data_IF_519109213786
#
_entry.id   IF_519109213786
#
_cell.length_a   1.000
_cell.length_b   1.000
_cell.length_c   1.000
_cell.angle_alpha   90.00
_cell.angle_beta   90.00
_cell.angle_gamma   90.00
#
_symmetry.space_group_name_H-M   'P 1'
#
loop_
_entity.id
_entity.type
_entity.pdbx_description
1 polymer ?
#
# COMPACT_ATOMS: atom_id res chain seq x y z
N UNK A 1 15.79 -1.91 24.18
CA UNK A 1 15.33 -3.10 23.32
C UNK A 1 16.18 -2.48 21.71
N UNK A 2 17.02 -3.72 21.22
CA UNK A 2 18.27 -3.28 20.20
C UNK A 2 17.50 -3.13 19.03
N UNK A 3 17.90 -2.27 18.21
CA UNK A 3 17.04 -1.63 17.13
C UNK A 3 16.91 -2.87 16.17
N UNK A 4 17.37 -4.09 16.01
CA UNK A 4 17.49 -4.86 15.32
C UNK A 4 16.92 -6.24 16.61
N UNK A 5 15.76 -6.44 16.30
CA UNK A 5 15.47 -7.88 16.88
C UNK A 5 15.87 -9.15 16.40
N UNK A 6 15.49 -10.06 16.30
CA UNK A 6 16.56 -11.74 16.23
C UNK A 6 15.70 -11.59 14.45
N UNK A 7 15.83 -12.09 13.46
CA UNK A 7 15.46 -12.34 12.24
C UNK A 7 14.46 -13.54 12.48
N UNK A 8 13.27 -13.22 12.30
CA UNK A 8 12.38 -14.30 12.57
C UNK A 8 12.15 -15.00 11.19
N UNK A 9 11.82 -16.23 11.00
CA UNK A 9 11.94 -17.60 9.98
C UNK A 9 10.85 -17.48 9.05
N UNK A 10 10.73 -17.31 8.07
CA UNK A 10 9.77 -17.85 6.59
C UNK A 10 8.65 -19.15 6.88
N UNK A 11 9.68 -19.89 7.41
CA UNK A 11 9.27 -21.43 8.01
C UNK A 11 7.79 -21.09 8.75
N UNK A 12 7.46 -19.80 9.48
CA UNK A 12 6.42 -19.50 10.36
C UNK A 12 4.96 -19.24 9.58
N UNK A 13 5.62 -19.19 8.33
CA UNK A 13 4.22 -19.07 7.43
C UNK A 13 3.75 -19.47 6.27
N UNK A 14 2.41 -20.59 6.47
CA UNK A 14 2.09 -21.51 5.14
C UNK A 14 1.81 -20.63 3.72
N UNK A 15 2.63 -21.11 2.52
CA UNK A 15 1.81 -19.72 1.79
C UNK A 15 0.87 -20.55 1.18
N UNK A 16 -0.11 -19.54 0.84
CA UNK A 16 -1.61 -20.13 -0.04
C UNK A 16 -1.50 -20.53 -0.71
N UNK A 17 -1.34 -18.97 -1.72
CA UNK A 17 -1.56 -18.81 -3.26
C UNK A 17 -0.33 -17.78 -4.13
N UNK A 18 -0.10 -17.82 -4.82
CA UNK A 18 0.65 -16.39 -5.45
C UNK A 18 -0.51 -15.17 -5.93
N UNK A 19 -0.62 -13.70 -5.32
CA UNK A 19 -1.25 -12.65 -5.62
C UNK A 19 -0.54 -12.04 -6.54
N UNK A 20 0.51 -12.04 -7.04
CA UNK A 20 1.15 -10.64 -7.90
C UNK A 20 2.68 -11.22 -8.28
N UNK A 21 3.09 -10.96 -9.58
CA UNK A 21 4.45 -10.74 -10.06
C UNK A 21 4.66 -9.60 -10.83
N UNK A 22 5.44 -8.75 -9.98
CA UNK A 22 5.93 -7.53 -10.76
C UNK A 22 7.47 -7.24 -10.82
N UNK A 23 8.13 -6.21 -11.14
CA UNK A 23 9.34 -5.83 -11.30
C UNK A 23 10.14 -6.49 -9.99
N UNK A 24 9.67 -5.01 -8.99
CA UNK A 24 10.71 -5.58 -7.73
C UNK A 24 9.96 -7.55 -6.74
N UNK A 25 9.43 -8.39 -7.44
CA UNK A 25 9.54 -9.74 -6.58
C UNK A 25 8.23 -10.07 -7.10
N UNK A 26 7.89 -11.06 -6.19
CA UNK A 26 6.97 -12.01 -5.90
C UNK A 26 6.00 -12.00 -4.34
N UNK A 27 4.80 -11.76 -4.88
CA UNK A 27 3.83 -11.80 -3.73
C UNK A 27 3.14 -12.93 -3.64
N UNK A 28 2.99 -13.40 -1.93
CA UNK A 28 1.77 -14.55 -2.22
C UNK A 28 1.05 -13.92 -0.64
N UNK A 29 -0.09 -14.58 -0.84
CA UNK A 29 -0.98 -14.65 0.05
C UNK A 29 -0.09 -16.08 0.99
N UNK A 30 -0.14 -15.79 2.49
CA UNK A 30 0.19 -16.53 3.16
C UNK A 30 -0.86 -16.80 4.76
N UNK A 31 -0.57 -17.78 5.68
CA UNK A 31 -0.87 -17.65 6.91
C UNK A 31 0.20 -18.12 7.50
N UNK A 32 0.38 -17.05 9.02
CA UNK A 32 1.03 -17.41 10.22
C UNK A 32 0.40 -18.36 10.54
N UNK A 33 1.67 -19.55 10.86
CA UNK A 33 0.98 -20.74 11.76
C UNK A 33 0.62 -20.42 13.11
N UNK A 34 1.55 -19.63 14.15
CA UNK A 34 1.30 -19.86 15.26
C UNK A 34 -0.25 -18.76 15.51
N UNK A 35 -0.45 -16.99 14.88
CA UNK A 35 -1.29 -16.28 14.67
C UNK A 35 -2.65 -16.73 14.38
N UNK A 36 -2.64 -17.67 12.99
CA UNK A 36 -3.25 -17.96 12.22
C UNK A 36 -3.45 -16.74 11.30
N UNK A 37 -3.16 -15.85 11.35
CA UNK A 37 -3.57 -14.39 10.50
C UNK A 37 -2.96 -14.55 9.25
N UNK A 38 -3.96 -14.17 8.07
CA UNK A 38 -3.64 -13.95 6.79
C UNK A 38 -2.40 -12.64 6.46
N UNK A 39 -1.73 -12.96 5.67
CA UNK A 39 -0.48 -11.57 5.69
C UNK A 39 -0.33 -11.93 3.79
N UNK A 40 0.23 -10.86 3.41
CA UNK A 40 1.05 -10.69 2.39
C UNK A 40 2.48 -11.00 2.13
N UNK A 41 3.34 -11.99 1.31
CA UNK A 41 4.83 -11.99 1.45
C UNK A 41 5.48 -11.72 0.66
N UNK A 42 6.18 -10.49 0.27
CA UNK A 42 6.95 -9.97 -0.36
C UNK A 42 8.55 -10.51 -0.90
N UNK A 43 8.33 -11.83 -1.89
CA UNK A 43 10.07 -12.38 -1.45
C UNK A 43 10.84 -11.02 -2.72
N UNK A 44 11.95 -10.63 -2.19
CA UNK A 44 12.59 -9.04 -2.42
C UNK A 44 13.94 -9.67 -3.54
N UNK A 45 13.75 -9.74 -4.30
CA UNK A 45 14.77 -10.07 -5.76
C UNK A 45 16.02 -9.90 -5.28
N UNK A 46 17.27 -10.26 -4.94
CA UNK A 46 18.27 -10.39 -4.90
C UNK A 46 18.98 -9.94 -6.32
N UNK A 47 19.45 -9.19 -7.19
CA UNK A 47 19.98 -8.48 -7.82
C UNK A 47 21.42 -8.97 -7.84
N UNK A 48 22.86 -9.16 -8.66
CA UNK A 48 23.90 -10.19 -8.59
C UNK A 48 25.00 -9.26 -8.01
N UNK A 49 23.97 -8.45 -6.17
CA UNK A 49 25.45 -7.60 -5.18
C UNK A 49 25.67 -8.94 -4.62
N UNK A 50 26.57 -8.85 -4.42
CA UNK A 50 28.06 -9.07 -3.48
C UNK A 50 27.56 -9.18 -1.95
N UNK A 51 26.63 -7.80 -1.72
CA UNK A 51 26.89 -6.85 -0.54
C UNK A 51 25.97 -7.22 0.09
N UNK A 52 25.10 -7.93 0.45
CA UNK A 52 23.83 -8.26 1.07
C UNK A 52 22.86 -7.91 0.14
N UNK A 53 21.53 -6.76 1.21
CA UNK A 53 20.19 -6.42 0.46
C UNK A 53 20.77 -4.89 0.12
N UNK A 54 20.03 -4.83 -1.19
CA UNK A 54 20.22 -2.90 -1.33
C UNK A 54 19.97 -2.13 -0.87
N UNK A 55 20.60 -1.14 -0.80
CA UNK A 55 20.97 -0.13 0.05
C UNK A 55 18.86 0.99 0.27
N UNK A 56 18.38 0.72 -1.29
CA UNK A 56 17.39 1.11 -1.78
C UNK A 56 16.09 0.30 -0.90
N UNK A 57 16.25 -0.81 -0.84
CA UNK A 57 15.09 -2.35 0.16
C UNK A 57 15.23 -1.72 1.76
N UNK A 58 16.84 -1.38 1.96
CA UNK A 58 17.14 -1.45 3.80
C UNK A 58 16.08 -0.06 3.94
N UNK A 59 16.43 1.00 2.92
CA UNK A 59 15.74 2.24 3.26
C UNK A 59 14.16 2.09 3.28
N UNK A 60 13.66 1.69 2.08
CA UNK A 60 11.93 0.99 2.17
C UNK A 60 11.41 0.22 3.18
N UNK A 61 12.18 -0.52 3.69
CA UNK A 61 11.93 -1.70 4.82
C UNK A 61 11.90 -0.95 5.89
N UNK A 62 12.87 0.40 6.56
CA UNK A 62 12.77 1.22 7.13
C UNK A 62 11.60 2.20 7.36
N UNK A 63 11.39 2.84 6.46
CA UNK A 63 10.02 3.73 5.65
C UNK A 63 8.86 2.85 6.03
N UNK A 64 8.98 1.49 5.74
CA UNK A 64 7.45 0.90 5.93
C UNK A 64 7.59 0.32 7.41
N UNK A 65 8.44 0.17 8.14
CA UNK A 65 8.26 -0.02 9.31
C UNK A 65 8.21 0.78 10.28
N UNK A 66 8.46 2.02 9.81
CA UNK A 66 7.88 2.91 11.08
C UNK A 66 7.20 3.69 10.56
N UNK A 67 6.52 3.17 9.63
CA UNK A 67 4.65 4.03 8.99
C UNK A 67 3.86 2.68 9.70
N UNK A 68 3.79 2.45 10.75
CA UNK A 68 2.58 1.71 11.35
C UNK A 68 1.13 2.68 11.01
N UNK A 69 0.31 2.37 10.02
CA UNK A 69 -0.90 3.13 9.83
C UNK A 69 -1.68 1.97 9.18
N UNK A 70 -3.17 2.14 9.55
CA UNK A 70 -4.68 1.27 8.99
C UNK A 70 -4.48 1.19 7.34
N UNK A 71 -3.74 2.02 6.94
CA UNK A 71 -3.77 2.76 5.66
C UNK A 71 -2.53 2.92 4.67
N UNK A 72 -1.25 2.67 5.21
CA UNK A 72 0.01 2.39 4.51
C UNK A 72 -0.10 0.50 4.91
N UNK A 73 -0.08 -0.05 3.97
CA UNK A 73 0.25 -1.76 4.19
C UNK A 73 1.44 -1.92 4.87
N UNK A 74 1.18 -2.69 6.74
CA UNK A 74 1.52 -2.13 7.84
C UNK A 74 2.87 -3.06 7.12
N UNK A 75 4.19 -3.26 7.27
CA UNK A 75 5.05 -4.03 7.54
C UNK A 75 5.69 -4.46 8.76
N UNK A 76 4.78 -6.06 9.10
CA UNK A 76 4.71 -6.55 10.18
C UNK A 76 6.84 -7.14 10.42
N UNK A 77 6.91 -7.36 9.40
CA UNK A 77 8.51 -7.96 10.08
C UNK A 77 9.14 -8.49 8.53
N UNK A 78 10.38 -8.71 8.68
CA UNK A 78 11.63 -8.93 7.52
C UNK A 78 11.87 -10.65 7.86
N UNK A 79 11.36 -11.13 7.44
CA UNK A 79 11.65 -12.52 7.42
C UNK A 79 12.88 -13.22 6.46
N UNK A 80 13.04 -14.33 6.97
CA UNK A 80 14.50 -15.05 6.33
C UNK A 80 14.27 -16.56 6.34
N UNK A 81 14.29 -17.30 5.13
CA UNK A 81 14.43 -18.42 4.74
C UNK A 81 15.83 -19.61 4.46
N UNK A 82 15.71 -20.77 5.13
CA UNK A 82 17.24 -21.48 4.82
C UNK A 82 18.87 -20.37 5.00
N UNK A 83 19.57 -21.56 4.65
CA UNK A 83 21.11 -20.86 4.75
C UNK A 83 21.45 -20.59 3.71
N UNK A 84 20.91 -19.09 3.94
CA UNK A 84 21.35 -18.15 2.41
C UNK A 84 20.52 -16.43 2.40
N UNK A 85 21.45 -15.59 1.94
CA UNK A 85 20.46 -14.28 2.01
C UNK A 85 19.30 -14.48 0.74
N UNK A 86 19.44 -15.15 -0.22
CA UNK A 86 18.84 -15.30 -1.42
C UNK A 86 17.20 -15.64 -0.89
N UNK A 87 16.29 -15.72 0.47
CA UNK A 87 15.24 -15.73 0.40
C UNK A 87 14.57 -14.58 1.64
N UNK A 88 14.84 -13.72 1.29
CA UNK A 88 14.17 -12.48 2.05
C UNK A 88 13.18 -12.35 1.77
N UNK A 89 11.97 -12.27 2.28
CA UNK A 89 10.52 -11.81 2.49
C UNK A 89 10.50 -10.47 3.52
N UNK A 90 9.21 -9.87 2.76
CA UNK A 90 8.79 -8.55 3.96
C UNK A 90 7.30 -9.19 3.91
N UNK A 91 6.94 -9.16 4.99
CA UNK A 91 5.65 -9.75 5.79
C UNK A 91 4.81 -8.37 5.92
N UNK A 92 4.06 -8.54 4.97
CA UNK A 92 2.86 -7.34 5.03
C UNK A 92 1.47 -7.53 5.47
N UNK A 93 0.53 -6.42 6.05
CA UNK A 93 -0.53 -6.61 6.13
C UNK A 93 -1.68 -7.21 4.74
N UNK A 94 -2.36 -8.28 4.79
CA UNK A 94 -3.08 -8.53 3.38
C UNK A 94 -4.02 -7.55 3.21
N UNK A 95 -3.67 -6.44 2.17
CA UNK A 95 -4.68 -5.49 2.33
C UNK A 95 -5.21 -5.91 0.73
N UNK A 96 -6.80 -5.63 0.30
CA UNK A 96 -7.45 -6.15 -1.26
C UNK A 96 -7.29 -4.87 -1.76
N UNK A 97 -6.80 -4.29 -2.47
CA UNK A 97 -6.86 -3.15 -3.56
C UNK A 97 -8.17 -2.59 -3.51
N UNK A 98 -9.06 -2.17 -2.93
CA UNK A 98 -10.22 -1.95 -3.18
C UNK A 98 -10.55 -0.61 -3.84
N UNK A 99 -9.63 0.29 -3.03
CA UNK A 99 -9.31 2.28 -3.69
C UNK A 99 -8.92 1.70 -5.30
N UNK A 100 -8.07 1.13 -5.43
CA UNK A 100 -7.45 0.94 -6.86
C UNK A 100 -8.01 0.11 -7.70
N UNK A 101 -8.82 -0.82 -7.20
CA UNK A 101 -9.84 -1.60 -8.24
C UNK A 101 -11.33 -0.78 -8.20
N UNK A 102 -11.35 0.06 -7.31
CA UNK A 102 -12.54 0.58 -7.40
C UNK A 102 -12.57 1.95 -8.76
N UNK A 103 -11.50 2.39 -8.32
CA UNK A 103 -11.07 3.39 -9.13
C UNK A 103 -11.09 3.00 -10.68
N UNK A 104 -10.14 1.70 -10.92
CA UNK A 104 -10.17 0.98 -12.62
C UNK A 104 -11.34 0.52 -13.00
N UNK A 105 -11.98 0.33 -12.53
CA UNK A 105 -13.40 -0.10 -13.00
C UNK A 105 -14.46 1.29 -13.42
N UNK A 106 -14.43 2.32 -12.45
CA UNK A 106 -14.19 3.50 -13.09
C UNK A 106 -13.94 3.87 -14.30
N UNK A 107 -12.55 3.75 -14.29
CA UNK A 107 -11.86 4.47 -15.38
C UNK A 107 -11.41 3.47 -16.49
N UNK A 108 -11.96 2.11 -16.30
CA UNK A 108 -11.40 1.09 -17.32
C UNK A 108 -9.73 0.97 -17.47
N UNK A 109 -8.70 1.55 -16.55
CA UNK A 109 -7.87 1.31 -16.75
C UNK A 109 -7.06 1.35 -15.23
N UNK A 110 -6.10 0.63 -15.02
CA UNK A 110 -5.05 1.03 -13.70
C UNK A 110 -5.00 2.79 -13.23
N UNK A 111 -5.36 2.98 -12.32
CA UNK A 111 -5.28 4.78 -12.41
C UNK A 111 -4.09 5.49 -11.39
N UNK A 112 -3.58 4.03 -11.21
CA UNK A 112 -1.76 4.64 -10.41
C UNK A 112 -0.65 3.33 -10.89
N UNK A 113 -0.86 3.46 -12.49
CA UNK A 113 0.47 2.24 -12.69
C UNK A 113 1.77 2.86 -12.26
N UNK A 114 2.35 2.43 -11.27
CA UNK A 114 3.95 2.73 -11.16
C UNK A 114 4.46 1.54 -11.55
N UNK A 115 5.71 1.98 -12.00
CA UNK A 115 6.73 0.68 -12.77
C UNK A 115 8.07 1.29 -11.16
N UNK A 116 8.06 1.68 -10.74
CA UNK A 116 8.98 1.80 -9.54
C UNK A 116 8.02 2.22 -7.94
N UNK A 117 8.88 2.14 -7.21
CA UNK A 117 8.36 2.84 -5.71
C UNK A 117 7.89 4.77 -5.89
N UNK A 118 9.08 4.92 -6.46
CA UNK A 118 9.41 6.22 -6.47
C UNK A 118 7.94 7.02 -7.27
N UNK A 119 8.17 6.16 -8.51
CA UNK A 119 7.17 6.25 -9.50
C UNK A 119 6.00 6.47 -9.25
N UNK A 120 5.31 5.15 -8.14
CA UNK A 120 4.06 4.69 -7.71
C UNK A 120 3.71 6.13 -6.82
N UNK A 121 4.69 6.73 -6.10
CA UNK A 121 4.35 7.72 -4.92
C UNK A 121 4.05 8.98 -6.15
N UNK A 122 4.98 9.15 -7.13
CA UNK A 122 4.51 10.12 -8.01
C UNK A 122 3.62 10.21 -8.59
N UNK A 123 2.74 9.03 -8.85
CA UNK A 123 1.30 8.88 -9.41
C UNK A 123 0.26 8.78 -8.34
N UNK A 124 0.57 8.99 -7.46
CA UNK A 124 0.00 8.62 -5.97
C UNK A 124 -0.43 10.21 -5.23
N UNK A 125 0.55 11.52 -5.52
CA UNK A 125 0.86 12.49 -5.34
C UNK A 125 -0.02 13.20 -7.02
N UNK A 126 0.50 12.71 -7.92
CA UNK A 126 -0.30 13.33 -9.15
C UNK A 126 -1.96 13.23 -9.06
N UNK A 127 -2.61 11.93 -8.39
CA UNK A 127 -3.74 11.59 -8.26
C UNK A 127 -4.76 12.48 -7.19
N UNK A 128 -4.49 12.14 -5.86
CA UNK A 128 -4.93 12.71 -4.81
C UNK A 128 -3.80 14.30 -4.25
N UNK A 129 -3.15 14.46 -4.68
CA UNK A 129 -2.16 15.65 -4.27
C UNK A 129 -1.24 15.03 -3.40
N UNK A 130 0.01 15.79 -3.25
CA UNK A 130 0.92 16.27 -1.93
C UNK A 130 0.65 15.98 -0.30
N UNK A 131 0.71 14.86 0.17
CA UNK A 131 0.43 15.28 1.81
C UNK A 131 1.52 16.22 2.11
N UNK A 132 0.39 16.33 3.05
CA UNK A 132 1.05 18.33 3.69
C UNK A 132 -0.12 18.06 5.13
N UNK A 133 0.51 18.94 6.86
CA UNK A 133 0.05 19.05 7.77
C UNK A 133 -1.67 19.21 7.45
N UNK A 134 -2.38 20.45 6.87
CA UNK A 134 -3.95 20.34 6.63
C UNK A 134 -4.24 18.80 5.79
N UNK A 135 -4.23 17.92 5.36
CA UNK A 135 -4.17 17.23 4.73
C UNK A 135 -4.08 16.17 5.90
N UNK A 136 -2.82 15.57 6.61
CA UNK A 136 -2.86 14.53 7.46
C UNK A 136 -2.08 14.92 8.50
N UNK A 137 -2.60 15.43 9.45
CA UNK A 137 -2.47 15.62 10.69
C UNK A 137 -1.46 14.54 11.28
N UNK A 138 -0.25 15.25 11.52
CA UNK A 138 0.85 14.62 11.71
C UNK A 138 2.17 14.12 10.90
N UNK A 139 1.62 14.55 9.16
CA UNK A 139 2.88 14.04 8.52
C UNK A 139 3.80 14.52 8.71
N UNK A 140 4.00 16.11 9.49
CA UNK A 140 5.44 16.03 9.97
C UNK A 140 6.28 15.61 10.84
N UNK A 141 5.96 14.99 11.65
CA UNK A 141 6.18 14.07 12.78
C UNK A 141 6.91 12.60 12.15
N UNK A 142 6.17 12.10 11.27
CA UNK A 142 6.99 11.25 10.26
C UNK A 142 8.51 11.29 9.82
N UNK A 143 9.25 10.25 10.61
CA UNK A 143 11.12 10.16 10.91
C UNK A 143 11.02 10.79 9.29
N UNK A 144 10.53 10.41 8.27
CA UNK A 144 11.30 10.76 6.53
C UNK A 144 10.37 12.00 6.13
N UNK A 145 9.12 12.16 6.46
CA UNK A 145 8.82 13.23 6.00
C UNK A 145 9.51 14.58 5.64
N UNK A 146 10.51 14.66 6.26
CA UNK A 146 11.08 15.95 5.99
C UNK A 146 12.52 15.75 5.23
N UNK A 147 12.56 14.38 4.47
CA UNK A 147 14.23 13.64 3.17
C UNK A 147 13.62 13.69 2.04
N UNK A 148 11.72 13.54 1.96
CA UNK A 148 11.47 13.65 0.56
C UNK A 148 11.33 14.82 0.31
N UNK A 149 11.86 14.61 -1.08
CA UNK A 149 11.32 16.11 -2.32
C UNK A 149 10.13 16.01 -2.89
N UNK A 150 9.13 16.27 -2.61
CA UNK A 150 7.97 16.11 -2.84
C UNK A 150 7.82 17.04 -4.26
N UNK A 151 6.87 16.19 -5.72
CA UNK A 151 6.68 17.39 -6.79
C UNK A 151 5.54 18.90 -6.58
N UNK A 152 5.90 19.79 -7.18
CA UNK A 152 5.05 20.67 -7.05
C UNK A 152 3.50 20.74 -7.59
N UNK A 153 2.69 19.92 -6.35
CA UNK A 153 1.14 19.62 -7.05
C UNK A 153 0.15 20.20 -5.53
N UNK A 154 -0.38 20.98 -5.57
CA UNK A 154 -1.28 21.83 -4.79
C UNK A 154 -2.46 20.91 -4.31
N UNK A 155 -3.49 20.49 -4.95
CA UNK A 155 -4.59 19.92 -5.05
C UNK A 155 -5.02 18.59 -5.63
N UNK A 156 -5.91 17.81 -5.15
CA UNK A 156 -6.67 16.29 -5.65
C UNK A 156 -6.99 16.48 -7.05
N UNK A 157 -6.83 15.84 -7.78
CA UNK A 157 -6.83 15.82 -9.45
C UNK A 157 -8.25 14.40 -10.08
N UNK A 158 -8.93 14.19 -8.69
CA UNK A 158 -9.54 12.99 -8.83
C UNK A 158 -11.12 13.35 -10.01
N UNK A 159 -11.64 14.51 -9.62
CA UNK A 159 -12.58 14.90 -10.35
C UNK A 159 -12.74 15.70 -11.63
N UNK A 160 -10.70 15.75 -11.74
CA UNK A 160 -9.94 16.13 -13.47
C UNK A 160 -10.17 14.84 -14.07
N UNK A 161 -9.82 13.71 -13.42
CA UNK A 161 -9.21 12.25 -13.76
C UNK A 161 -10.45 10.96 -13.68
N UNK A 162 -11.13 11.74 -13.42
CA UNK A 162 -13.21 11.14 -13.61
C UNK A 162 -14.33 11.71 -13.66
N UNK A 163 -14.60 13.03 -15.30
CA UNK A 163 -15.05 14.49 -15.51
C UNK A 163 -16.45 13.18 -15.84
N UNK A 164 -16.39 12.01 -16.12
CA UNK A 164 -17.91 11.44 -15.89
C UNK A 164 -18.52 10.40 -15.10
N UNK A 165 -17.84 10.56 -13.58
CA UNK A 165 -17.87 10.02 -12.51
C UNK A 165 -18.93 10.75 -11.75
N UNK A 166 -20.12 10.16 -11.07
CA UNK A 166 -20.77 11.43 -9.87
C UNK A 166 -19.87 11.09 -8.66
N UNK A 167 -20.77 12.58 -8.60
CA UNK A 167 -20.04 13.30 -7.05
C UNK A 167 -19.84 12.65 -6.04
N UNK A 168 -21.39 11.62 -5.43
CA UNK A 168 -20.44 10.47 -4.81
C UNK A 168 -19.62 9.01 -4.99
N UNK A 169 -19.45 8.86 -6.25
CA UNK A 169 -18.55 7.85 -6.63
C UNK A 169 -17.05 8.27 -6.49
N UNK A 170 -17.25 9.57 -6.27
CA UNK A 170 -16.10 10.59 -6.17
C UNK A 170 -15.57 10.91 -5.08
N UNK A 171 -16.59 11.10 -3.85
CA UNK A 171 -16.34 11.41 -2.39
C UNK A 171 -15.76 9.82 -1.99
N UNK A 172 -16.38 8.85 -2.21
CA UNK A 172 -16.42 7.23 -1.93
C UNK A 172 -14.98 6.77 -1.98
N UNK A 173 -14.21 7.27 -3.25
CA UNK A 173 -13.06 7.26 -3.79
C UNK A 173 -11.74 8.22 -3.12
N UNK A 174 -12.42 9.27 -3.02
CA UNK A 174 -11.23 10.20 -1.94
C UNK A 174 -11.51 9.79 -0.39
N UNK A 175 -12.47 9.43 0.13
CA UNK A 175 -12.53 8.50 1.62
C UNK A 175 -11.76 7.62 1.42
N UNK A 176 -12.21 6.26 0.24
CA UNK A 176 -10.93 5.26 0.29
C UNK A 176 -9.63 5.69 0.09
N UNK A 177 -9.10 6.32 -0.70
CA UNK A 177 -7.87 7.53 -1.02
C UNK A 177 -6.95 8.34 -0.18
N UNK A 178 -7.92 8.52 1.12
CA UNK A 178 -7.45 9.52 1.89
C UNK A 178 -6.09 9.05 2.90
N UNK A 179 -5.17 10.10 2.64
CA UNK A 179 -3.68 9.48 3.45
C UNK A 179 -4.11 9.78 4.79
N UNK A 180 -4.86 10.39 5.33
CA UNK A 180 -5.11 10.62 6.85
C UNK A 180 -5.88 9.53 7.14
N UNK A 181 -5.29 8.66 8.06
CA UNK A 181 -5.82 6.94 8.61
C UNK A 181 -7.04 7.14 9.28
N UNK A 182 -7.16 8.29 10.05
CA UNK A 182 -8.22 8.37 11.52
C UNK A 182 -9.31 9.03 9.96
N UNK A 183 -8.98 9.62 9.11
CA UNK A 183 -10.27 10.14 8.60
C UNK A 183 -10.52 9.53 7.28
N UNK A 184 -10.03 8.38 6.50
CA UNK A 184 -10.23 7.39 5.77
C UNK A 184 -11.13 6.76 5.86
N UNK A 185 -12.13 6.34 4.59
CA UNK A 185 -13.35 5.49 4.86
C UNK A 185 -12.45 4.08 5.43
N UNK A 186 -13.20 3.58 6.49
CA UNK A 186 -13.16 1.92 6.71
C UNK A 186 -14.06 1.11 5.56
N UNK A 187 -13.91 -0.35 5.80
CA UNK A 187 -15.04 -0.87 4.75
C UNK A 187 -16.71 -0.49 5.42
N UNK A 188 -16.46 -0.50 6.43
CA UNK A 188 -18.36 -0.67 6.97
C UNK A 188 -18.75 0.71 6.58
N UNK A 189 -17.84 1.94 7.01
CA UNK A 189 -18.28 3.24 6.24
C UNK A 189 -18.63 3.13 4.76
N UNK A 190 -17.85 1.99 3.95
CA UNK A 190 -17.64 2.63 2.45
C UNK A 190 -18.89 1.58 1.48
N UNK A 191 -19.01 0.69 2.46
CA UNK A 191 -20.35 -0.07 1.89
C UNK A 191 -21.96 0.53 2.55
N UNK A 192 -21.88 1.29 3.47
CA UNK A 192 -23.24 2.38 3.75
C UNK A 192 -22.99 3.59 2.93
N UNK A 193 -22.17 3.87 2.14
CA UNK A 193 -21.58 4.82 1.58
C UNK A 193 -22.86 5.26 0.40
N UNK A 194 -23.44 6.76 0.43
CA UNK A 194 -24.54 7.02 -1.00
C UNK A 194 -24.61 6.62 -2.20
N UNK A 195 -23.02 6.71 -2.39
CA UNK A 195 -22.53 6.23 -3.54
C UNK A 195 -23.69 4.62 -4.36
N UNK A 196 -23.63 3.56 -3.53
CA UNK A 196 -24.45 2.78 -3.30
C UNK A 196 -26.03 2.45 -3.55
N UNK A 197 -26.41 3.73 -3.15
CA UNK A 197 -27.88 4.27 -2.61
C UNK A 197 -28.36 4.97 -3.96
N UNK A 198 -27.41 5.37 -4.87
CA UNK A 198 -27.24 6.67 -6.15
C UNK A 198 -27.80 5.78 -7.06
N UNK A 199 -28.75 6.25 -8.09
CA UNK A 199 -28.92 5.77 -9.29
C UNK A 199 -27.54 6.24 -10.64
N UNK A 200 -27.53 4.87 -11.37
CA UNK A 200 -27.75 3.87 -11.93
C UNK A 200 -27.90 2.78 -10.19
N UNK A 201 -29.18 2.08 -9.92
CA UNK A 201 -29.23 1.34 -9.05
C UNK A 201 -28.21 0.26 -9.57
N UNK A 202 -27.21 -0.73 -8.33
CA UNK A 202 -26.39 -1.96 -8.84
C UNK A 202 -27.24 -2.82 -9.53
N UNK A 203 -26.76 -3.86 -10.82
CA UNK A 203 -27.70 -5.16 -11.36
C UNK A 203 -27.71 -5.38 -9.86
N UNK A 204 -28.95 -6.71 -9.76
CA UNK A 204 -29.31 -7.72 -9.34
C UNK A 204 -28.11 -8.38 -9.10
N UNK A 205 -27.20 -9.52 -8.70
CA UNK A 205 -26.54 -10.85 -8.86
C UNK A 205 -27.43 -11.73 -9.30
#
# INVERSE_FOLDING_TARGET
>A
KPFFGGCNNVDMYRKISRIGEGTYGIVYSARNKETNEVVALKKIRMEKEKDGLPISSLREIALLKSLQHENIINVKDVVVGGAGLHNIFIVMEYCKQVSCIFGELLKHRPIMPGNTEMNQLQKIFELIGVPNPKIWSGFDKLPLARSVRFPAQKFNQLKIEFPHVSDNAIDLLNGLLTYDPQKRFTVNQAIHHKYFKESPWPKPP
#
